data_IF_593485287226
#
_entry.id   IF_593485287226
#
_cell.length_a   1.000
_cell.length_b   1.000
_cell.length_c   1.000
_cell.angle_alpha   90.00
_cell.angle_beta   90.00
_cell.angle_gamma   90.00
#
_symmetry.space_group_name_H-M   'P 1'
#
loop_
_entity.id
_entity.type
_entity.pdbx_description
1 polymer ?
#
# COMPACT_ATOMS: atom_id res chain seq x y z
N UNK A 1 -28.16 9.16 2.59
CA UNK A 1 -27.09 8.94 3.41
C UNK A 1 -26.22 8.17 2.82
N UNK A 2 -24.93 8.02 2.30
CA UNK A 2 -24.13 7.22 2.16
C UNK A 2 -22.85 7.72 2.26
N UNK A 3 -22.26 6.22 2.77
CA UNK A 3 -21.03 6.21 3.74
C UNK A 3 -19.68 6.89 3.17
N UNK A 4 -19.14 7.42 3.93
CA UNK A 4 -17.65 7.98 3.63
C UNK A 4 -16.49 6.56 3.73
N UNK A 5 -16.98 6.55 2.31
CA UNK A 5 -15.42 5.31 2.50
C UNK A 5 -14.45 5.51 2.90
N UNK A 6 -13.66 4.89 3.82
CA UNK A 6 -12.45 4.52 4.56
C UNK A 6 -11.51 5.04 4.02
N UNK A 7 -10.91 5.88 3.68
CA UNK A 7 -9.22 5.99 2.56
C UNK A 7 -8.47 4.78 3.71
N UNK A 8 -8.24 4.04 2.97
CA UNK A 8 -6.94 3.11 3.12
C UNK A 8 -5.54 3.72 3.59
N UNK A 9 -5.88 4.07 4.88
CA UNK A 9 -4.48 4.33 5.37
C UNK A 9 -3.43 3.89 4.66
N UNK A 10 -2.29 4.82 4.28
CA UNK A 10 -1.16 4.74 3.67
C UNK A 10 -0.15 4.21 4.51
N UNK A 11 -0.39 2.77 4.54
CA UNK A 11 0.35 1.92 5.58
C UNK A 11 1.95 2.10 5.37
N UNK A 12 2.90 2.87 6.20
CA UNK A 12 4.08 3.51 5.90
C UNK A 12 5.03 2.24 5.70
N UNK A 13 5.39 2.28 4.09
CA UNK A 13 6.01 1.37 3.41
C UNK A 13 7.20 0.97 3.92
N UNK A 14 7.70 1.33 4.99
CA UNK A 14 9.43 1.29 5.48
C UNK A 14 9.45 1.40 7.02
N UNK A 15 9.90 0.63 7.75
CA UNK A 15 10.04 0.37 9.10
C UNK A 15 11.28 0.41 9.85
N UNK A 16 12.19 0.86 10.96
CA UNK A 16 13.18 0.49 11.26
C UNK A 16 13.26 -0.74 12.31
N UNK A 17 14.23 -1.71 12.40
CA UNK A 17 14.02 -2.86 13.23
C UNK A 17 14.24 -2.42 14.94
N UNK A 18 15.44 -1.36 14.61
CA UNK A 18 15.80 -1.64 16.22
C UNK A 18 14.72 -0.47 16.96
N UNK A 19 14.28 0.26 16.49
CA UNK A 19 13.43 1.65 17.42
C UNK A 19 12.19 1.64 17.02
N UNK A 20 11.76 1.43 15.91
CA UNK A 20 10.54 0.96 15.18
C UNK A 20 9.92 2.23 14.56
N UNK A 21 10.70 2.81 14.32
CA UNK A 21 10.43 4.82 13.17
C UNK A 21 9.96 3.55 12.38
N UNK A 22 9.00 4.81 11.18
CA UNK A 22 8.23 3.99 10.13
C UNK A 22 7.95 5.62 9.26
N UNK A 23 8.13 5.18 8.11
CA UNK A 23 8.27 6.19 6.77
C UNK A 23 7.41 5.38 5.73
N UNK A 24 7.29 6.17 4.94
CA UNK A 24 6.31 5.75 3.39
C UNK A 24 7.66 6.08 2.54
N UNK A 25 9.61 6.83 2.78
CA UNK A 25 9.68 6.50 1.69
C UNK A 25 11.39 6.07 2.15
N UNK A 26 11.97 5.35 1.12
CA UNK A 26 13.60 4.74 2.22
C UNK A 26 14.86 5.62 2.01
N UNK A 27 15.08 5.79 3.15
CA UNK A 27 16.01 6.79 3.60
C UNK A 27 17.67 6.51 3.81
N UNK A 28 17.67 4.54 4.19
CA UNK A 28 19.15 4.00 3.90
C UNK A 28 19.47 4.30 5.70
N UNK A 29 19.38 5.41 6.37
CA UNK A 29 19.91 5.66 7.74
C UNK A 29 18.41 5.82 8.54
N UNK A 30 18.01 5.40 9.37
CA UNK A 30 17.14 5.59 10.27
C UNK A 30 17.43 6.96 11.24
N UNK A 31 16.47 7.81 11.39
CA UNK A 31 16.68 9.40 11.94
C UNK A 31 16.63 9.34 13.26
N UNK A 32 15.97 8.39 14.37
CA UNK A 32 16.02 8.51 15.20
C UNK A 32 17.15 7.96 16.06
N UNK A 33 17.54 6.08 15.26
CA UNK A 33 18.88 5.61 16.15
C UNK A 33 20.22 5.98 15.72
N UNK A 34 19.86 6.58 14.30
CA UNK A 34 21.13 6.36 13.26
C UNK A 34 22.00 5.83 12.60
N UNK A 35 21.11 4.29 12.91
CA UNK A 35 21.62 2.97 12.16
C UNK A 35 21.53 3.33 11.28
N UNK A 36 22.39 2.53 10.48
CA UNK A 36 22.63 1.90 8.81
C UNK A 36 21.98 0.69 8.56
N UNK A 37 21.12 0.40 7.46
CA UNK A 37 20.78 -0.79 7.16
C UNK A 37 19.67 -1.86 8.40
N UNK A 38 19.04 -0.82 9.10
CA UNK A 38 17.99 -1.29 10.12
C UNK A 38 17.03 -0.60 9.59
N UNK A 39 16.50 -0.19 8.61
CA UNK A 39 15.23 -0.14 7.62
C UNK A 39 15.33 -1.14 7.03
N UNK A 40 13.56 -1.71 7.16
CA UNK A 40 13.26 -2.63 6.36
C UNK A 40 11.93 -2.25 5.82
N UNK A 41 11.52 -2.69 4.40
CA UNK A 41 10.57 -2.89 4.03
C UNK A 41 9.21 -3.32 4.52
N UNK A 42 7.96 -2.32 5.28
CA UNK A 42 7.13 -2.91 6.06
C UNK A 42 5.79 -2.63 5.58
N UNK A 43 5.25 -3.88 5.19
CA UNK A 43 3.80 -3.55 5.06
C UNK A 43 4.04 -3.92 3.30
N UNK A 44 2.44 -4.14 2.46
CA UNK A 44 2.51 -4.73 1.67
C UNK A 44 2.43 -3.16 0.80
N UNK A 45 2.45 -2.83 -0.51
CA UNK A 45 1.79 -2.11 -1.06
C UNK A 45 0.34 -2.02 -1.46
N UNK A 46 -0.42 -0.67 -1.12
CA UNK A 46 -1.99 -0.86 -1.51
C UNK A 46 -1.99 -1.00 -2.50
N UNK A 47 -2.64 -2.13 -3.47
CA UNK A 47 -3.05 -2.45 -3.90
C UNK A 47 -4.14 -1.48 -4.56
N UNK A 48 -3.57 -0.79 -5.78
CA UNK A 48 -4.33 0.36 -6.19
C UNK A 48 -5.52 0.11 -7.32
N UNK A 49 -5.53 -1.05 -7.50
CA UNK A 49 -6.26 -1.59 -8.61
C UNK A 49 -7.75 -2.14 -7.85
N UNK A 50 -8.76 -1.56 -8.00
CA UNK A 50 -10.28 -1.09 -8.36
C UNK A 50 -10.52 -2.91 -8.80
N UNK A 51 -11.18 -3.26 -7.64
CA UNK A 51 -11.51 -4.90 -7.97
C UNK A 51 -12.24 -5.03 -8.78
N UNK A 52 -12.64 -6.06 -10.04
CA UNK A 52 -13.44 -6.05 -11.07
C UNK A 52 -15.16 -6.26 -10.53
N UNK A 53 -15.95 -5.20 -10.84
CA UNK A 53 -17.37 -5.79 -10.94
C UNK A 53 -17.93 -6.92 -11.20
N UNK A 54 -18.86 -7.35 -10.18
CA UNK A 54 -19.42 -8.88 -11.03
C UNK A 54 -20.05 -8.48 -11.81
N UNK A 55 -19.63 -8.95 -13.48
CA UNK A 55 -20.18 -9.32 -14.68
C UNK A 55 -21.42 -9.65 -14.72
N UNK A 56 -22.72 -8.67 -15.17
CA UNK A 56 -23.86 -9.66 -15.33
C UNK A 56 -24.37 -9.91 -16.66
N UNK A 57 -23.21 -9.04 -17.78
CA UNK A 57 -24.12 -9.18 -18.99
C UNK A 57 -23.18 -10.53 -19.92
N UNK A 58 -23.43 -11.57 -20.64
CA UNK A 58 -22.88 -12.39 -21.61
C UNK A 58 -21.96 -11.18 -22.91
N UNK A 59 -20.59 -12.05 -22.58
CA UNK A 59 -20.20 -11.21 -23.92
C UNK A 59 -20.97 -11.36 -25.16
N UNK A 60 -21.13 -10.72 -25.88
CA UNK A 60 -21.32 -10.72 -27.52
C UNK A 60 -20.30 -10.93 -28.47
N UNK A 61 -20.20 -11.60 -29.59
CA UNK A 61 -19.60 -11.83 -30.92
C UNK A 61 -18.66 -10.15 -31.23
N UNK A 62 -17.39 -10.23 -31.71
CA UNK A 62 -16.99 -8.65 -32.11
C UNK A 62 -17.19 -8.48 -33.48
N UNK A 63 -17.72 -9.86 -34.44
CA UNK A 63 -17.86 -10.29 -35.76
C UNK A 63 -19.56 -10.25 -36.34
N UNK A 64 -19.99 -8.72 -36.27
CA UNK A 64 -21.36 -8.65 -36.96
C UNK A 64 -20.88 -6.92 -37.45
#
# INVERSE_FOLDING_TARGET
>A
MAARTKSAKERPSYRCTECGWQTAKWLGRCPECQAWGTVEEYGAPAVRTTAPGRVTSSALPIAQ
#
